data_IF_440242731963
#
_entry.id   IF_440242731963
#
_cell.length_a   1.000
_cell.length_b   1.000
_cell.length_c   1.000
_cell.angle_alpha   90.00
_cell.angle_beta   90.00
_cell.angle_gamma   90.00
#
_symmetry.space_group_name_H-M   'P 1'
#
loop_
_entity.id
_entity.type
_entity.pdbx_description
1 polymer ?
#
# COMPACT_ATOMS: atom_id res chain seq x y z
N UNK A 1 29.28 39.57 -5.18
CA UNK A 1 29.29 38.46 -4.39
C UNK A 1 27.71 37.92 -3.99
N UNK A 2 28.00 36.54 -4.51
CA UNK A 2 26.61 35.56 -4.50
C UNK A 2 26.17 35.85 -3.15
N UNK A 3 25.11 36.32 -2.49
CA UNK A 3 24.20 35.68 -1.61
C UNK A 3 23.36 34.82 -1.78
N UNK A 4 24.02 33.01 -1.45
CA UNK A 4 23.69 32.24 -0.90
C UNK A 4 22.04 32.02 -0.21
N UNK A 5 20.91 32.35 -0.60
CA UNK A 5 19.72 32.44 0.06
C UNK A 5 19.36 30.85 0.82
N UNK A 6 19.34 31.09 2.43
CA UNK A 6 19.37 30.29 3.71
C UNK A 6 17.64 29.67 2.91
N UNK A 7 18.00 28.08 3.56
CA UNK A 7 16.84 27.35 3.34
C UNK A 7 15.34 28.03 4.31
N UNK A 8 14.49 28.37 3.86
CA UNK A 8 13.43 28.83 4.34
C UNK A 8 12.79 27.48 5.34
N UNK A 9 13.47 27.48 6.65
CA UNK A 9 12.71 26.50 7.29
C UNK A 9 10.99 27.09 8.06
N UNK A 10 10.16 26.16 8.56
CA UNK A 10 8.77 26.62 8.95
C UNK A 10 8.68 25.31 10.30
N UNK A 11 8.70 26.18 11.27
CA UNK A 11 8.12 25.43 12.70
C UNK A 11 6.85 24.63 12.68
N UNK A 12 7.51 23.07 13.23
CA UNK A 12 6.57 22.16 12.97
C UNK A 12 5.52 22.85 14.64
N UNK A 13 4.09 22.79 13.91
CA UNK A 13 2.67 22.80 14.57
C UNK A 13 2.87 21.39 16.03
N UNK A 14 3.26 22.08 16.86
CA UNK A 14 3.50 21.13 18.21
C UNK A 14 2.44 20.83 18.94
N UNK A 15 1.04 20.56 17.55
CA UNK A 15 -0.53 20.11 18.19
C UNK A 15 -0.53 19.38 17.52
N UNK A 16 0.32 18.52 16.27
CA UNK A 16 0.10 17.69 15.47
C UNK A 16 0.70 16.81 16.13
N UNK A 17 0.25 15.59 15.89
CA UNK A 17 0.26 13.76 16.04
C UNK A 17 1.47 13.58 15.67
N UNK A 18 2.71 12.88 16.24
CA UNK A 18 3.60 11.93 16.38
C UNK A 18 3.50 10.86 14.67
N UNK A 19 2.06 10.59 14.71
CA UNK A 19 1.41 9.41 13.71
C UNK A 19 1.42 10.28 12.31
N UNK A 20 1.30 11.35 12.69
CA UNK A 20 1.36 12.58 11.02
C UNK A 20 2.75 12.97 10.85
N UNK A 21 3.87 12.73 11.31
CA UNK A 21 5.24 12.63 10.86
C UNK A 21 5.23 11.99 9.78
N UNK A 22 5.11 10.50 9.40
CA UNK A 22 5.08 9.73 8.37
C UNK A 22 3.99 9.31 7.62
N UNK A 23 4.20 9.58 6.54
CA UNK A 23 3.59 9.28 5.29
C UNK A 23 4.42 7.85 5.34
N UNK A 24 2.47 7.17 5.76
CA UNK A 24 3.31 5.77 5.82
C UNK A 24 3.85 4.85 4.64
N UNK A 25 4.62 4.05 4.97
CA UNK A 25 4.93 3.54 3.72
C UNK A 25 4.64 2.70 3.14
N UNK A 26 3.84 2.15 3.86
CA UNK A 26 2.12 1.30 3.81
C UNK A 26 1.40 1.76 3.04
N UNK A 27 0.71 1.48 2.53
CA UNK A 27 -0.91 1.54 2.01
C UNK A 27 -1.93 1.34 3.15
N UNK A 28 -2.26 2.23 3.97
CA UNK A 28 -3.61 2.23 4.77
C UNK A 28 -4.71 2.62 4.00
N UNK A 29 -5.91 2.68 4.96
CA UNK A 29 -7.37 2.87 4.35
C UNK A 29 -7.62 4.41 4.30
N UNK A 30 -6.98 5.30 5.28
CA UNK A 30 -6.96 6.56 5.20
C UNK A 30 -5.98 6.91 3.85
N UNK A 31 -5.34 6.05 3.05
CA UNK A 31 -4.76 6.38 1.63
C UNK A 31 -6.09 6.90 0.54
N UNK A 32 -6.96 6.13 0.87
CA UNK A 32 -8.15 5.62 -0.01
C UNK A 32 -9.43 6.94 0.23
N UNK A 33 -9.48 6.49 1.45
CA UNK A 33 -10.63 7.75 2.10
C UNK A 33 -9.56 8.83 1.56
N UNK A 34 -8.60 9.26 1.59
CA UNK A 34 -8.55 10.75 1.72
C UNK A 34 -8.51 10.98 0.30
N UNK A 35 -8.04 9.98 -0.71
CA UNK A 35 -8.51 10.23 -2.28
C UNK A 35 -10.28 10.09 -2.63
N UNK A 36 -11.03 9.97 -1.78
CA UNK A 36 -12.48 9.54 -2.11
C UNK A 36 -12.95 8.32 -2.88
N UNK A 37 -11.78 7.60 -2.91
CA UNK A 37 -12.13 6.19 -3.56
C UNK A 37 -12.71 5.32 -2.68
N UNK A 38 -13.62 4.09 -2.76
CA UNK A 38 -13.67 2.60 -2.01
C UNK A 38 -12.60 1.61 -2.88
N UNK A 39 -12.53 1.59 -4.00
CA UNK A 39 -11.71 0.80 -4.69
C UNK A 39 -10.17 1.33 -5.29
N UNK A 40 -9.22 0.07 -5.84
CA UNK A 40 -8.30 0.95 -6.29
C UNK A 40 -7.26 -0.41 -6.92
N UNK A 41 -7.41 -0.45 -8.09
CA UNK A 41 -7.47 -1.35 -9.22
C UNK A 41 -5.33 -0.81 -9.25
N UNK A 42 -4.93 -1.85 -9.21
CA UNK A 42 -3.16 -1.78 -9.36
C UNK A 42 -3.07 -3.39 -10.16
N UNK A 43 -1.87 -2.97 -10.84
CA UNK A 43 -1.11 -3.91 -11.29
C UNK A 43 -0.24 -4.23 -10.66
N UNK A 44 0.62 -5.69 -10.17
CA UNK A 44 1.83 -5.71 -9.14
C UNK A 44 2.85 -5.98 -9.71
N UNK A 45 3.91 -5.10 -9.55
CA UNK A 45 5.06 -4.67 -10.41
C UNK A 45 6.16 -5.89 -9.53
N UNK A 46 6.10 -5.88 -7.83
CA UNK A 46 7.21 -6.76 -7.67
C UNK A 46 6.61 -7.44 -5.85
N UNK A 47 7.29 -8.61 -5.42
CA UNK A 47 6.73 -9.13 -3.91
C UNK A 47 8.12 -9.25 -3.54
N UNK A 48 7.98 -8.57 -1.89
CA UNK A 48 9.23 -8.73 -1.49
C UNK A 48 8.71 -8.99 0.01
N UNK A 49 9.95 -9.81 1.17
CA UNK A 49 9.69 -9.53 2.74
C UNK A 49 10.58 -8.56 3.04
N UNK A 50 9.88 -8.09 4.04
CA UNK A 50 10.81 -6.44 4.29
C UNK A 50 10.32 -6.43 5.94
N UNK A 51 11.51 -6.40 6.95
CA UNK A 51 11.59 -6.55 8.47
C UNK A 51 10.52 -5.90 8.80
N UNK A 52 9.84 -5.55 9.46
CA UNK A 52 9.02 -4.65 10.24
C UNK A 52 8.61 -4.75 11.57
N UNK A 53 8.45 -3.30 12.15
CA UNK A 53 8.28 -3.44 13.65
C UNK A 53 6.72 -2.60 13.87
N UNK A 54 5.63 -3.77 14.36
CA UNK A 54 4.37 -3.86 14.37
C UNK A 54 4.50 -3.12 15.59
N UNK A 55 5.52 -3.06 16.50
CA UNK A 55 5.46 -3.10 18.03
C UNK A 55 6.94 -2.58 18.58
N UNK A 56 6.74 -2.24 19.61
CA UNK A 56 8.42 -2.17 20.22
C UNK A 56 9.15 -3.09 20.57
N UNK A 57 10.49 -2.80 19.98
CA UNK A 57 11.30 -4.12 20.61
C UNK A 57 10.36 -5.70 19.34
N UNK A 58 9.37 -5.63 19.21
CA UNK A 58 9.04 -6.80 18.19
C UNK A 58 9.55 -6.69 16.54
N UNK A 59 10.46 -7.31 16.06
CA UNK A 59 11.16 -6.96 15.06
C UNK A 59 10.48 -8.28 14.04
N UNK A 60 9.61 -8.41 12.69
CA UNK A 60 9.27 -9.16 12.19
C UNK A 60 9.53 -9.18 10.29
N UNK A 61 9.75 -10.27 10.17
CA UNK A 61 9.33 -10.30 8.25
C UNK A 61 7.86 -10.32 8.22
N UNK A 62 7.62 -9.25 7.12
CA UNK A 62 6.37 -9.72 6.44
C UNK A 62 6.67 -9.57 4.89
N UNK A 63 5.60 -10.06 4.00
CA UNK A 63 5.58 -10.16 2.80
C UNK A 63 4.56 -8.82 2.34
N UNK A 64 5.21 -8.20 1.69
CA UNK A 64 5.30 -6.57 0.94
C UNK A 64 4.71 -6.66 -0.50
N UNK A 65 3.82 -5.98 -0.65
CA UNK A 65 2.96 -6.50 -2.72
C UNK A 65 3.74 -4.33 -2.77
N UNK A 66 4.28 -4.58 -4.07
CA UNK A 66 4.36 -3.53 -4.79
C UNK A 66 3.41 -3.06 -6.02
N UNK A 67 3.44 -1.92 -6.31
CA UNK A 67 2.36 -2.14 -7.52
C UNK A 67 2.97 -0.81 -8.49
N UNK A 68 3.03 -0.67 -10.11
CA UNK A 68 3.12 -0.12 -10.94
C UNK A 68 1.85 1.33 -10.77
N UNK A 69 2.85 2.42 -10.97
CA UNK A 69 2.63 3.54 -10.34
C UNK A 69 2.18 4.06 -12.60
N UNK A 70 1.05 5.01 -12.57
CA UNK A 70 0.53 5.51 -14.18
C UNK A 70 1.59 5.69 -14.69
N UNK A 71 2.74 5.93 -14.20
CA UNK A 71 4.03 6.13 -14.94
C UNK A 71 4.92 5.02 -15.16
N UNK A 72 4.45 4.26 -14.75
CA UNK A 72 4.84 2.33 -15.06
C UNK A 72 6.05 2.21 -14.12
N UNK A 73 6.15 3.22 -13.25
CA UNK A 73 7.69 3.34 -11.97
C UNK A 73 6.82 2.56 -10.96
N UNK A 74 7.70 2.73 -9.75
CA UNK A 74 6.93 1.51 -8.36
C UNK A 74 6.51 2.83 -7.87
N UNK A 75 5.10 2.60 -7.39
CA UNK A 75 4.34 3.08 -6.63
C UNK A 75 4.59 3.59 -5.08
N UNK A 76 5.15 4.73 -4.49
CA UNK A 76 5.55 4.65 -3.19
C UNK A 76 5.16 3.69 -1.81
N UNK A 77 3.93 3.66 -1.50
CA UNK A 77 3.21 2.98 -1.09
C UNK A 77 2.88 1.32 -1.68
N UNK A 78 3.75 0.60 -0.50
CA UNK A 78 3.47 -1.04 -0.44
C UNK A 78 2.32 -1.56 0.24
N UNK A 79 1.85 -2.84 -0.20
CA UNK A 79 0.37 -3.37 0.85
C UNK A 79 1.32 -4.22 1.43
N UNK A 80 1.07 -4.12 3.18
CA UNK A 80 1.37 -5.35 3.36
C UNK A 80 0.31 -6.53 3.97
N UNK A 81 1.05 -7.60 2.81
CA UNK A 81 0.28 -8.78 2.70
C UNK A 81 0.05 -9.74 4.18
N UNK A 82 -0.38 -9.28 5.41
CA UNK A 82 -0.53 -9.87 6.72
C UNK A 82 -1.74 -11.08 7.18
N UNK A 83 -2.91 -10.60 6.65
CA UNK A 83 -4.10 -10.90 7.03
C UNK A 83 -4.05 -12.37 5.92
N UNK A 84 -4.69 -13.48 6.52
CA UNK A 84 -4.75 -14.77 5.58
C UNK A 84 -5.97 -14.43 4.61
N UNK A 85 -6.87 -13.86 4.88
CA UNK A 85 -8.03 -13.46 4.11
C UNK A 85 -7.28 -13.12 2.38
N UNK A 86 -6.53 -12.04 2.61
CA UNK A 86 -5.82 -11.20 1.70
C UNK A 86 -5.19 -12.48 1.00
N UNK A 87 -4.08 -13.15 1.26
CA UNK A 87 -3.59 -14.02 0.68
C UNK A 87 -4.43 -15.45 -0.25
N UNK A 88 -5.49 -15.42 0.51
CA UNK A 88 -6.87 -16.59 -0.33
C UNK A 88 -7.09 -15.89 -1.30
N UNK A 89 -7.46 -14.36 -0.95
CA UNK A 89 -8.57 -13.32 -2.08
C UNK A 89 -6.97 -13.43 -2.96
N UNK A 90 -6.12 -12.77 -3.03
CA UNK A 90 -5.38 -12.75 -4.38
C UNK A 90 -4.59 -14.10 -4.92
N UNK A 91 -4.45 -15.13 -4.06
CA UNK A 91 -4.78 -16.69 -5.66
C UNK A 91 -6.24 -16.64 -5.61
N UNK A 92 -7.12 -16.35 -5.53
CA UNK A 92 -8.09 -16.34 -6.48
C UNK A 92 -8.70 -15.56 -7.34
N UNK A 93 -8.31 -13.92 -7.11
CA UNK A 93 -8.28 -13.00 -8.00
C UNK A 93 -7.36 -13.08 -9.41
N UNK A 94 -6.04 -13.91 -9.08
CA UNK A 94 -5.33 -14.15 -9.75
C UNK A 94 -4.93 -15.36 -10.36
N UNK A 95 -5.68 -16.22 -9.85
CA UNK A 95 -5.52 -17.82 -10.35
C UNK A 95 -3.82 -18.48 -9.83
N UNK A 96 -2.63 -17.39 -9.60
CA UNK A 96 -1.36 -17.64 -9.39
C UNK A 96 -1.13 -18.71 -8.36
N UNK A 97 -0.31 -19.64 -8.79
CA UNK A 97 0.24 -20.78 -7.91
C UNK A 97 1.65 -20.56 -7.60
N UNK A 98 2.39 -19.54 -8.53
CA UNK A 98 3.55 -19.12 -7.97
C UNK A 98 3.72 -17.77 -7.81
N UNK A 99 4.64 -17.19 -6.77
CA UNK A 99 4.73 -15.49 -7.22
C UNK A 99 5.22 -15.13 -8.10
N UNK A 100 6.02 -15.55 -9.03
CA UNK A 100 6.35 -15.16 -10.48
C UNK A 100 5.18 -15.19 -11.06
N UNK A 101 4.00 -15.88 -11.44
CA UNK A 101 2.89 -15.51 -11.65
C UNK A 101 2.20 -14.32 -10.94
N UNK A 102 2.10 -13.96 -9.75
CA UNK A 102 1.59 -12.36 -9.15
C UNK A 102 1.64 -11.32 -9.84
N UNK A 103 3.52 -11.51 -10.93
CA UNK A 103 4.00 -10.03 -11.40
C UNK A 103 3.37 -9.34 -12.41
N UNK A 104 3.19 -8.98 -12.00
CA UNK A 104 1.63 -8.37 -14.02
C UNK A 104 1.00 -8.55 -13.61
N UNK A 105 -0.48 -9.37 -12.92
CA UNK A 105 -1.12 -9.07 -12.55
C UNK A 105 -1.88 -8.24 -11.96
N UNK A 106 -2.94 -7.97 -12.41
CA UNK A 106 -3.72 -6.81 -11.86
C UNK A 106 -5.03 -7.27 -10.60
N UNK A 107 -4.58 -6.77 -9.65
CA UNK A 107 -5.66 -7.02 -8.33
C UNK A 107 -6.71 -5.64 -8.14
N UNK A 108 -7.62 -5.90 -7.28
CA UNK A 108 -8.49 -4.72 -6.58
C UNK A 108 -8.25 -4.58 -5.25
N UNK A 109 -7.84 -3.40 -4.67
CA UNK A 109 -7.57 -2.88 -3.23
C UNK A 109 -8.60 -2.43 -2.67
N UNK A 110 -9.59 -2.86 -2.23
CA UNK A 110 -11.08 -1.95 -1.68
C UNK A 110 -10.89 -1.91 -0.02
N UNK A 111 -11.67 -0.72 -0.23
CA UNK A 111 -11.78 -0.18 1.87
C UNK A 111 -13.37 -1.15 2.08
N UNK A 112 -12.57 -1.61 3.24
CA UNK A 112 -13.68 -2.65 4.03
C UNK A 112 -13.35 -2.12 5.63
N UNK A 113 -14.38 -3.22 6.55
CA UNK A 113 -14.33 -3.44 7.85
C UNK A 113 -13.94 -3.97 8.58
N UNK A 114 -13.20 -3.99 9.06
CA UNK A 114 -12.64 -5.22 10.41
C UNK A 114 -12.99 -4.29 11.88
N UNK A 115 -13.93 -4.94 12.46
CA UNK A 115 -13.98 -4.26 14.16
C UNK A 115 -14.55 -3.11 14.22
N UNK A 116 -15.56 -2.67 13.27
CA UNK A 116 -15.62 -1.25 13.52
C UNK A 116 -14.36 -0.45 12.85
N UNK A 117 -13.15 -0.62 12.02
CA UNK A 117 -12.08 -0.18 11.45
C UNK A 117 -12.52 -0.35 10.46
N UNK A 118 -11.97 0.78 9.80
CA UNK A 118 -11.77 0.80 8.70
C UNK A 118 -10.25 -0.18 7.79
N UNK A 119 -9.97 -0.88 7.16
CA UNK A 119 -8.85 -1.55 6.42
C UNK A 119 -9.25 -2.14 5.17
N UNK A 120 -7.90 -2.15 4.24
CA UNK A 120 -7.87 -2.70 2.95
C UNK A 120 -8.19 -4.14 2.90
N UNK A 121 -8.64 -4.37 2.37
CA UNK A 121 -8.48 -5.71 1.68
C UNK A 121 -8.55 -6.02 -0.27
N UNK A 122 -7.51 -7.53 -0.05
CA UNK A 122 -7.68 -7.98 -1.55
C UNK A 122 -9.09 -8.22 -1.96
N UNK A 123 -9.54 -7.87 -3.40
CA UNK A 123 -11.15 -8.59 -3.37
C UNK A 123 -10.83 -9.95 -4.10
N UNK A 124 -11.36 -10.94 -3.90
CA UNK A 124 -10.93 -12.23 -4.27
C UNK A 124 -11.29 -12.58 -5.90
N UNK A 125 -12.12 -11.47 -6.49
CA UNK A 125 -12.36 -11.79 -8.03
C UNK A 125 -11.20 -10.39 -8.85
N UNK A 126 -11.13 -11.55 -9.88
CA UNK A 126 -10.41 -10.53 -11.12
C UNK A 126 -10.61 -9.22 -11.42
N UNK A 127 -9.91 -8.06 -11.50
CA UNK A 127 -10.50 -6.88 -12.30
C UNK A 127 -11.07 -6.80 -13.64
N UNK A 128 -12.46 -6.24 -14.53
CA UNK A 128 -12.60 -6.49 -14.98
C UNK A 128 -11.19 -6.06 -16.34
N UNK A 129 -11.89 -6.89 -17.27
CA UNK A 129 -10.50 -6.05 -18.93
C UNK A 129 -10.82 -4.57 -18.59
N UNK A 130 -9.63 -3.80 -19.02
CA UNK A 130 -9.87 -2.40 -19.63
C UNK A 130 -10.11 -2.97 -21.46
N UNK A 131 -11.51 -2.46 -21.95
CA UNK A 131 -11.71 -2.63 -23.36
C UNK A 131 -10.96 -1.33 -23.55
N UNK A 132 -9.77 -1.97 -24.22
CA UNK A 132 -8.94 -1.24 -24.89
C UNK A 132 -9.11 0.06 -25.77
#
# INVERSE_FOLDING_TARGET
MNTNPEPKTRSLDESRSLDSLFPSRFLKADHLIAWKITDLTVTIAKLVEEEVQPRPNQMEWKTVIYFHARDNGIHPQGYLLSAKIDKDALKSATGAQTIAQLIGSRIIIQLDTFRGKAVLRIRPTPPPEEEK
#
